data_IF_079596280960
#
_entry.id   IF_079596280960
#
_cell.length_a   1.000
_cell.length_b   1.000
_cell.length_c   1.000
_cell.angle_alpha   90.00
_cell.angle_beta   90.00
_cell.angle_gamma   90.00
#
_symmetry.space_group_name_H-M   'P 1'
#
loop_
_entity.id
_entity.type
_entity.pdbx_description
1 polymer ?
#
# COMPACT_ATOMS: atom_id res chain seq x y z
N UNK A 1 -21.00 23.79 23.40
CA UNK A 1 -20.75 22.41 22.17
C UNK A 1 -19.47 22.94 21.53
N UNK A 2 -18.65 22.05 22.18
CA UNK A 2 -16.88 22.77 21.41
C UNK A 2 -16.55 22.28 20.19
N UNK A 3 -16.79 22.78 18.76
CA UNK A 3 -16.78 22.26 17.54
C UNK A 3 -15.27 21.48 17.78
N UNK A 4 -14.81 20.14 17.53
CA UNK A 4 -13.88 19.52 17.23
C UNK A 4 -13.32 20.02 16.40
N UNK A 5 -12.42 20.62 16.01
CA UNK A 5 -11.63 20.82 14.75
C UNK A 5 -10.44 19.36 14.82
N UNK A 6 -10.46 18.46 13.97
CA UNK A 6 -9.74 17.88 13.76
C UNK A 6 -7.98 18.17 13.52
N UNK A 7 -7.22 18.12 14.56
CA UNK A 7 -6.19 17.99 14.74
C UNK A 7 -5.64 17.21 13.33
N UNK A 8 -4.65 17.90 12.75
CA UNK A 8 -3.93 17.45 11.89
C UNK A 8 -3.40 16.16 12.02
N UNK A 9 -3.85 15.07 11.42
CA UNK A 9 -3.27 13.79 12.34
C UNK A 9 -1.95 13.78 11.57
N UNK A 10 -0.56 13.42 12.56
CA UNK A 10 0.34 12.44 12.31
C UNK A 10 0.85 12.10 11.18
N UNK A 11 1.63 12.23 10.88
CA UNK A 11 1.94 11.52 9.20
C UNK A 11 1.91 9.33 9.78
N UNK A 12 2.60 9.34 11.40
CA UNK A 12 2.40 8.07 11.84
C UNK A 12 1.08 7.22 11.99
N UNK A 13 -0.27 8.50 12.40
CA UNK A 13 -1.13 8.00 12.46
C UNK A 13 -1.82 7.90 11.16
N UNK A 14 -1.78 8.59 9.86
CA UNK A 14 -2.04 7.85 9.01
C UNK A 14 -1.96 7.35 7.90
N UNK A 15 -0.37 6.87 8.46
CA UNK A 15 0.14 5.34 8.41
C UNK A 15 -0.24 4.33 8.76
N UNK A 16 -1.08 4.60 10.29
CA UNK A 16 -1.52 3.40 10.76
C UNK A 16 -2.58 3.33 10.58
N UNK A 17 -3.43 4.19 9.86
CA UNK A 17 -5.10 4.48 9.89
C UNK A 17 -5.08 3.38 8.48
N UNK A 18 -3.96 3.77 7.65
CA UNK A 18 -4.04 2.86 6.46
C UNK A 18 -3.58 1.15 6.63
N UNK A 19 -3.02 0.62 7.24
CA UNK A 19 -2.95 -0.79 7.51
C UNK A 19 -4.20 -1.47 7.56
N UNK A 20 -4.32 -2.24 6.47
CA UNK A 20 -5.57 -3.04 6.28
C UNK A 20 -6.43 -2.71 5.37
N UNK A 21 -6.34 -1.60 4.91
CA UNK A 21 -6.76 -0.95 3.67
C UNK A 21 -6.86 -1.35 2.68
N UNK A 22 -7.64 -1.58 1.66
CA UNK A 22 -7.01 -1.95 0.05
C UNK A 22 -6.12 -0.47 -0.67
N UNK A 23 -5.82 -1.10 -1.63
CA UNK A 23 -4.93 -0.33 -2.11
C UNK A 23 -5.17 -0.08 -3.95
N UNK A 24 -4.90 0.82 -4.56
CA UNK A 24 -4.86 0.98 -6.17
C UNK A 24 -3.59 0.63 -6.38
N UNK A 25 -3.43 -0.37 -7.26
CA UNK A 25 -2.13 -1.27 -7.53
C UNK A 25 -1.41 -0.22 -8.86
N UNK A 26 -2.95 -0.05 -10.01
CA UNK A 26 -2.20 0.65 -11.24
C UNK A 26 -2.41 2.50 -11.03
N UNK A 27 -2.28 2.41 -9.20
CA UNK A 27 -1.76 4.41 -9.30
C UNK A 27 -0.01 4.01 -8.52
N UNK A 28 -0.26 3.74 -6.96
CA UNK A 28 0.78 4.20 -6.46
C UNK A 28 0.25 3.06 -4.78
N UNK A 29 1.65 2.67 -3.77
CA UNK A 29 1.44 2.56 -2.55
C UNK A 29 1.31 3.75 -1.65
N UNK A 30 1.53 5.20 -2.08
CA UNK A 30 1.94 5.95 -1.31
C UNK A 30 0.25 6.03 -0.40
N UNK A 31 0.31 6.64 0.95
CA UNK A 31 -1.12 7.03 1.50
C UNK A 31 -2.08 7.06 1.04
N UNK A 32 -2.00 8.47 -0.29
CA UNK A 32 -2.86 9.09 -0.72
C UNK A 32 -3.46 7.88 -1.62
N UNK A 33 -3.25 6.87 -2.10
CA UNK A 33 -4.13 5.98 -2.94
C UNK A 33 -4.64 4.88 -2.40
N UNK A 34 -4.34 4.69 -0.66
CA UNK A 34 -5.49 3.78 0.19
C UNK A 34 -6.43 3.97 -0.36
N UNK A 35 -7.52 3.10 -0.09
CA UNK A 35 -8.87 2.94 -0.78
C UNK A 35 -9.60 2.81 0.70
N UNK A 36 -11.06 3.07 0.54
CA UNK A 36 -11.84 2.67 1.00
C UNK A 36 -12.50 3.84 2.36
N UNK A 37 -13.18 3.56 3.50
CA UNK A 37 -13.06 4.21 4.42
C UNK A 37 -12.76 3.99 5.23
N UNK A 38 -12.12 2.67 5.87
CA UNK A 38 -12.23 1.32 6.57
C UNK A 38 -11.02 0.96 6.20
N UNK A 39 -10.43 -0.34 7.33
CA UNK A 39 -9.75 -1.47 7.02
C UNK A 39 -10.47 -2.24 6.58
N UNK A 40 -10.28 -3.34 5.68
CA UNK A 40 -10.65 -4.67 4.96
C UNK A 40 -10.67 -5.51 5.99
N UNK A 41 -9.97 -5.34 6.83
CA UNK A 41 -9.09 -6.43 8.30
C UNK A 41 -9.37 -6.14 9.62
N UNK A 42 -10.52 -7.07 10.29
CA UNK A 42 -10.58 -6.96 12.11
C UNK A 42 -9.04 -7.08 12.38
N UNK A 43 -8.75 -5.82 13.80
CA UNK A 43 -7.75 -5.48 14.88
C UNK A 43 -8.63 -5.49 15.83
N UNK A 44 -7.95 -6.33 16.83
CA UNK A 44 -8.18 -5.62 18.37
C UNK A 44 -7.73 -4.22 18.63
N UNK A 45 -9.59 -3.36 19.06
CA UNK A 45 -9.93 -2.20 19.56
C UNK A 45 -9.47 -2.13 21.03
N UNK A 46 -9.74 -3.20 21.40
CA UNK A 46 -9.86 -3.09 23.26
C UNK A 46 -8.41 -3.13 23.73
N UNK A 47 -7.89 -3.79 23.30
CA UNK A 47 -6.09 -3.60 23.71
C UNK A 47 -5.66 -2.95 23.25
N UNK A 48 -5.52 -1.62 23.15
CA UNK A 48 -4.69 -0.82 22.65
C UNK A 48 -3.33 -0.31 23.47
N UNK A 49 -2.29 0.24 22.83
CA UNK A 49 -1.27 0.86 23.62
C UNK A 49 0.07 1.92 22.67
N UNK A 50 0.48 2.40 23.22
CA UNK A 50 1.35 3.53 22.39
C UNK A 50 2.24 3.36 21.74
N UNK A 51 2.78 3.44 20.75
CA UNK A 51 4.26 2.86 20.47
C UNK A 51 5.11 4.02 19.68
N UNK A 52 6.39 4.27 20.68
CA UNK A 52 7.42 4.92 20.15
C UNK A 52 7.93 4.73 19.14
N UNK A 53 8.21 5.73 18.19
CA UNK A 53 8.60 5.70 16.87
C UNK A 53 10.07 6.24 16.91
N UNK A 54 10.94 5.16 16.21
CA UNK A 54 12.65 4.92 16.85
C UNK A 54 12.82 6.64 15.87
N UNK A 55 13.12 7.59 16.64
CA UNK A 55 13.75 8.85 15.92
C UNK A 55 12.71 9.64 15.37
N UNK A 56 11.41 9.35 16.12
CA UNK A 56 10.04 10.35 15.62
C UNK A 56 8.90 10.33 17.25
N UNK A 57 8.04 10.93 16.75
CA UNK A 57 6.90 11.09 17.65
C UNK A 57 5.98 9.42 18.14
N UNK A 58 5.67 9.60 19.45
CA UNK A 58 4.92 8.41 19.61
C UNK A 58 3.78 8.20 19.01
N UNK A 59 3.42 7.42 18.79
CA UNK A 59 1.80 7.35 18.01
C UNK A 59 0.72 6.35 18.89
N UNK A 60 0.26 7.06 19.41
CA UNK A 60 -0.70 6.92 20.44
C UNK A 60 -1.90 5.77 19.84
N UNK A 61 -2.64 4.81 20.81
CA UNK A 61 -3.90 3.72 21.04
C UNK A 61 -3.48 2.68 19.64
N UNK A 62 -2.61 2.29 19.25
CA UNK A 62 -1.70 1.24 18.84
C UNK A 62 -2.87 -0.16 18.74
N UNK A 63 -3.07 -0.37 17.92
CA UNK A 63 -3.89 -1.93 18.25
C UNK A 63 -2.58 -2.96 18.38
N UNK A 64 -2.64 -3.92 19.47
CA UNK A 64 -1.44 -5.20 19.70
C UNK A 64 -1.19 -5.93 17.86
N UNK A 65 -2.22 -6.14 17.64
CA UNK A 65 -2.03 -6.73 15.93
C UNK A 65 -1.18 -5.82 14.84
N UNK A 66 -0.79 -4.78 15.53
CA UNK A 66 0.32 -3.82 14.67
C UNK A 66 1.75 -4.35 15.21
N UNK A 67 2.55 -4.04 14.55
CA UNK A 67 3.94 -4.26 14.81
C UNK A 67 4.33 -3.00 14.30
N UNK A 68 5.63 -2.41 15.20
CA UNK A 68 6.63 -1.34 14.56
C UNK A 68 7.87 -1.96 14.62
N UNK A 69 7.99 -1.78 13.51
CA UNK A 69 10.22 -2.13 13.71
C UNK A 69 10.70 -1.33 13.63
N UNK A 70 12.16 -1.19 13.91
CA UNK A 70 12.84 -0.17 13.14
C UNK A 70 13.26 -0.39 11.37
N UNK A 71 13.08 1.50 11.15
CA UNK A 71 13.36 1.49 9.55
C UNK A 71 14.76 0.48 9.15
N UNK A 72 14.94 0.57 7.60
CA UNK A 72 16.10 0.16 7.35
C UNK A 72 16.35 1.27 6.39
N UNK A 73 18.03 1.26 5.70
CA UNK A 73 18.79 1.84 4.64
C UNK A 73 19.14 0.76 3.51
N UNK A 74 18.19 0.79 2.41
CA UNK A 74 18.64 -0.23 1.66
C UNK A 74 19.20 0.46 0.01
N UNK A 75 20.18 0.12 -0.06
CA UNK A 75 20.59 0.78 -1.78
C UNK A 75 19.96 -0.03 -2.93
N UNK A 76 19.27 0.22 -3.50
CA UNK A 76 18.57 -0.55 -4.80
C UNK A 76 19.46 -0.35 -5.57
N UNK A 77 20.42 -1.03 -7.09
CA UNK A 77 20.79 -1.20 -7.81
C UNK A 77 20.22 -2.07 -8.78
N UNK A 78 19.41 -1.80 -9.88
CA UNK A 78 19.28 -2.46 -11.12
C UNK A 78 20.60 -2.53 -12.19
N UNK A 79 20.29 -3.58 -13.28
CA UNK A 79 21.19 -3.42 -14.43
C UNK A 79 20.57 -2.71 -15.42
N UNK A 80 20.83 -2.58 -16.56
CA UNK A 80 20.00 -1.91 -17.31
C UNK A 80 19.09 -2.93 -18.16
N UNK A 81 17.43 -2.85 -18.25
CA UNK A 81 16.52 -3.12 -18.19
C UNK A 81 16.07 -2.80 -19.28
N UNK A 82 15.15 -3.79 -19.80
CA UNK A 82 13.72 -3.38 -21.31
C UNK A 82 12.77 -2.86 -20.14
N UNK A 83 11.95 -2.48 -20.99
CA UNK A 83 10.73 -2.16 -20.00
C UNK A 83 9.82 -3.09 -19.25
N UNK A 84 9.78 -4.17 -20.19
CA UNK A 84 8.39 -5.15 -19.55
C UNK A 84 9.58 -6.08 -18.43
N UNK A 85 10.86 -6.22 -18.39
CA UNK A 85 11.90 -6.50 -17.37
C UNK A 85 11.87 -5.58 -15.87
N UNK A 86 12.00 -4.59 -16.19
CA UNK A 86 12.17 -3.41 -15.19
C UNK A 86 10.88 -3.61 -14.51
N UNK A 87 9.47 -3.43 -15.37
CA UNK A 87 8.02 -3.55 -14.76
C UNK A 87 7.73 -4.82 -13.73
N UNK A 88 8.49 -5.98 -14.39
CA UNK A 88 8.32 -7.22 -13.47
C UNK A 88 9.14 -7.30 -12.39
N UNK A 89 10.19 -6.62 -12.35
CA UNK A 89 11.17 -6.43 -11.39
C UNK A 89 10.30 -5.74 -9.91
N UNK A 90 10.17 -4.60 -10.58
CA UNK A 90 9.42 -3.62 -9.45
C UNK A 90 8.13 -4.11 -9.31
N UNK A 91 7.68 -5.05 -10.03
CA UNK A 91 6.25 -5.82 -9.33
C UNK A 91 6.70 -6.75 -8.31
N UNK A 92 7.71 -7.58 -8.58
CA UNK A 92 8.32 -8.48 -7.61
C UNK A 92 8.34 -8.24 -6.36
N UNK A 93 9.37 -6.90 -6.35
CA UNK A 93 9.64 -6.59 -4.99
C UNK A 93 8.51 -5.77 -4.03
N UNK A 94 6.90 -5.75 -4.94
CA UNK A 94 5.90 -5.31 -4.12
C UNK A 94 5.08 -6.93 -3.88
N UNK A 95 5.42 -8.12 -4.11
CA UNK A 95 5.62 -9.49 -4.10
C UNK A 95 4.26 -9.36 -4.56
N UNK A 96 3.89 -8.76 -5.88
CA UNK A 96 2.98 -8.93 -7.24
C UNK A 96 3.68 -9.95 -8.19
N UNK A 97 2.99 -11.05 -8.65
CA UNK A 97 3.40 -11.38 -10.12
C UNK A 97 2.73 -10.90 -11.01
N UNK A 98 3.33 -11.02 -12.29
CA UNK A 98 3.14 -10.81 -13.57
C UNK A 98 3.89 -9.18 -14.35
N UNK A 99 3.56 -9.27 -15.37
CA UNK A 99 3.67 -8.26 -16.47
C UNK A 99 3.68 -7.03 -16.42
N UNK A 100 2.49 -6.64 -16.05
CA UNK A 100 1.39 -5.20 -16.34
C UNK A 100 2.06 -4.21 -15.27
N UNK A 101 2.36 -3.31 -15.76
CA UNK A 101 3.74 -2.01 -14.99
C UNK A 101 2.47 -1.87 -13.80
N UNK A 102 2.66 -1.64 -12.93
CA UNK A 102 2.13 -1.16 -11.85
C UNK A 102 2.75 0.54 -11.70
N UNK A 103 1.40 1.51 -11.01
CA UNK A 103 1.58 2.42 -10.80
C UNK A 103 3.01 2.93 -10.00
N UNK A 104 3.28 1.94 -9.33
CA UNK A 104 4.42 2.19 -8.52
C UNK A 104 5.77 2.37 -9.53
N UNK A 105 6.03 1.30 -10.67
CA UNK A 105 6.87 1.47 -11.42
C UNK A 105 6.48 2.87 -12.55
N UNK A 106 5.25 3.08 -12.97
CA UNK A 106 4.97 4.46 -13.27
C UNK A 106 5.74 5.62 -12.80
N UNK A 107 5.37 5.47 -12.08
CA UNK A 107 5.46 6.66 -10.79
C UNK A 107 7.08 7.02 -10.39
N UNK A 108 7.79 5.68 -10.79
CA UNK A 108 9.45 5.57 -10.69
C UNK A 108 10.30 6.29 -11.72
N UNK A 109 9.47 5.93 -13.22
CA UNK A 109 10.10 6.57 -14.09
C UNK A 109 9.60 7.30 -14.78
N UNK A 110 8.61 8.13 -14.27
CA UNK A 110 8.00 9.37 -14.74
C UNK A 110 7.02 8.88 -16.03
N UNK A 111 6.13 7.87 -15.98
CA UNK A 111 5.73 7.49 -17.43
C UNK A 111 4.10 7.67 -17.10
N UNK A 112 3.42 7.59 -18.31
CA UNK A 112 2.28 8.17 -18.42
C UNK A 112 1.01 7.26 -18.05
N UNK A 113 1.74 5.79 -17.42
CA UNK A 113 0.73 4.63 -17.40
C UNK A 113 0.28 4.23 -18.59
N UNK A 114 0.34 4.50 -19.65
CA UNK A 114 -0.20 4.52 -21.31
C UNK A 114 1.22 3.10 -21.78
N UNK A 115 1.16 1.98 -21.27
CA UNK A 115 1.86 1.47 -20.87
C UNK A 115 2.52 0.91 -22.42
N UNK A 116 1.63 0.41 -23.64
CA UNK A 116 2.04 -0.03 -24.91
C UNK A 116 2.78 1.61 -25.67
N UNK A 117 2.51 2.77 -25.51
CA UNK A 117 3.22 3.97 -25.91
C UNK A 117 4.33 3.93 -24.98
N UNK A 118 4.46 3.66 -23.58
CA UNK A 118 5.77 3.90 -22.69
C UNK A 118 6.76 2.95 -22.78
N UNK A 119 6.21 1.62 -23.24
CA UNK A 119 6.76 0.82 -23.58
C UNK A 119 7.85 0.90 -25.12
N UNK A 120 7.08 1.32 -26.22
CA UNK A 120 8.11 2.11 -27.45
C UNK A 120 8.67 2.94 -27.37
N UNK A 121 8.23 3.91 -26.63
CA UNK A 121 9.26 5.20 -26.41
C UNK A 121 10.22 4.74 -25.75
N UNK A 122 10.24 4.01 -24.92
CA UNK A 122 11.51 3.37 -23.56
C UNK A 122 12.78 2.16 -24.19
N UNK A 123 13.42 2.71 -24.43
CA UNK A 123 14.71 1.57 -24.83
C UNK A 123 15.11 0.72 -23.42
N UNK A 124 15.39 1.10 -22.56
CA UNK A 124 16.18 0.66 -21.52
C UNK A 124 15.90 1.68 -20.13
N UNK A 125 15.90 1.39 -19.36
CA UNK A 125 15.76 1.69 -17.82
C UNK A 125 16.77 0.67 -17.26
N UNK A 126 17.11 1.75 -15.68
CA UNK A 126 18.08 1.75 -15.06
C UNK A 126 17.55 2.54 -13.28
N UNK A 127 17.43 1.58 -12.52
CA UNK A 127 17.69 2.49 -11.22
C UNK A 127 18.99 2.34 -10.02
N UNK A 128 19.48 3.33 -9.91
CA UNK A 128 20.52 3.18 -8.68
C UNK A 128 19.91 4.31 -7.88
N UNK A 129 19.79 3.91 -5.96
CA UNK A 129 19.20 4.49 -5.28
C UNK A 129 19.08 4.46 -3.62
N UNK A 130 19.11 5.18 -2.58
CA UNK A 130 18.47 4.61 -1.60
C UNK A 130 17.28 4.51 -1.11
N UNK A 131 16.48 3.85 -0.88
CA UNK A 131 15.58 3.60 -0.13
C UNK A 131 15.56 3.54 1.56
N UNK A 132 15.07 4.87 2.16
CA UNK A 132 15.30 5.34 3.53
C UNK A 132 13.66 4.91 4.05
N UNK A 133 13.95 3.78 4.26
CA UNK A 133 12.67 3.69 4.98
C UNK A 133 13.13 3.67 7.20
N UNK A 134 12.06 4.79 7.49
CA UNK A 134 11.81 5.45 8.91
C UNK A 134 11.47 4.27 9.85
N UNK A 135 10.42 3.71 9.30
CA UNK A 135 9.78 2.27 10.93
C UNK A 135 9.27 1.96 9.64
N UNK A 136 8.76 0.54 10.20
CA UNK A 136 7.95 -0.34 9.50
C UNK A 136 6.62 -0.54 10.13
N UNK A 137 5.59 0.18 9.68
CA UNK A 137 3.96 -0.41 10.47
C UNK A 137 3.78 -1.85 9.77
N UNK A 138 3.57 -2.98 10.42
CA UNK A 138 2.92 -3.99 9.96
C UNK A 138 1.90 -4.89 11.00
N UNK A 139 1.11 -5.58 9.88
CA UNK A 139 -0.10 -6.22 10.88
C UNK A 139 0.71 -7.64 11.36
N UNK A 140 0.51 -8.06 12.62
CA UNK A 140 0.94 -9.38 13.29
C UNK A 140 0.00 -10.35 13.33
N UNK A 141 -1.40 -9.72 13.19
CA UNK A 141 -2.90 -10.67 13.29
C UNK A 141 -2.39 -11.58 11.84
N UNK A 142 -2.45 -12.91 12.43
CA UNK A 142 -2.20 -14.38 11.91
C UNK A 142 -3.16 -15.59 12.51
N UNK A 143 -4.16 -15.94 11.80
CA UNK A 143 -4.49 -15.05 10.33
C UNK A 143 -4.87 -14.13 10.39
N UNK A 144 -5.28 -13.30 9.70
CA UNK A 144 -6.28 -11.97 8.89
C UNK A 144 -7.42 -12.72 9.12
N UNK A 145 -8.29 -11.76 9.81
CA UNK A 145 -9.43 -11.94 9.23
C UNK A 145 -10.63 -10.62 8.47
N UNK A 146 -11.16 -10.99 7.72
CA UNK A 146 -11.70 -10.01 6.35
C UNK A 146 -13.33 -9.55 7.75
N UNK A 147 -13.10 -8.32 7.58
CA UNK A 147 -14.47 -7.87 7.88
C UNK A 147 -15.97 -8.58 7.30
N UNK A 148 -16.92 -9.31 7.93
CA UNK A 148 -18.42 -9.53 7.32
C UNK A 148 -18.70 -8.53 5.97
N UNK A 149 -18.61 -7.09 6.34
CA UNK A 149 -19.11 -6.67 4.71
C UNK A 149 -18.34 -6.80 3.80
N UNK A 150 -16.88 -7.08 4.00
CA UNK A 150 -16.30 -7.23 2.97
C UNK A 150 -16.27 -9.18 2.23
N UNK A 151 -16.00 -9.74 3.54
CA UNK A 151 -17.15 -11.03 2.38
C UNK A 151 -18.22 -11.04 1.86
N UNK A 152 -19.46 -10.42 2.74
CA UNK A 152 -20.92 -10.12 1.77
C UNK A 152 -20.12 -9.74 0.52
N UNK A 153 -19.38 -8.34 0.35
CA UNK A 153 -19.29 -7.94 -0.98
C UNK A 153 -18.77 -8.72 -2.19
N UNK A 154 -17.49 -9.50 -1.76
CA UNK A 154 -17.09 -10.57 -2.60
C UNK A 154 -17.87 -11.27 -3.26
N UNK A 155 -18.48 -11.27 -4.34
CA UNK A 155 -18.95 -12.54 -4.92
C UNK A 155 -18.12 -14.00 -5.28
N UNK A 156 -19.45 -14.87 -4.91
CA UNK A 156 -18.81 -16.37 -5.14
C UNK A 156 -18.51 -17.12 -6.15
N UNK A 157 -18.66 -16.28 -7.74
CA UNK A 157 -18.03 -16.56 -8.53
C UNK A 157 -17.50 -15.44 -9.33
N UNK A 158 -16.52 -16.22 -10.72
CA UNK A 158 -16.33 -14.88 -11.41
C UNK A 158 -17.25 -14.72 -12.51
N UNK A 159 -18.10 -13.47 -12.21
CA UNK A 159 -18.65 -12.56 -13.09
C UNK A 159 -18.31 -11.28 -13.22
N UNK A 160 -17.81 -11.04 -14.52
CA UNK A 160 -17.42 -9.58 -14.77
C UNK A 160 -18.65 -8.44 -14.81
N UNK A 161 -19.48 -8.63 -15.09
CA UNK A 161 -20.93 -7.60 -14.66
C UNK A 161 -21.23 -7.61 -13.56
N UNK A 162 -21.10 -8.77 -12.98
CA UNK A 162 -21.96 -7.97 -10.92
C UNK A 162 -20.32 -7.60 -10.91
N UNK A 163 -19.23 -8.37 -10.46
CA UNK A 163 -17.58 -7.31 -10.67
C UNK A 163 -18.00 -5.86 -10.65
N UNK A 164 -18.17 -5.57 -11.76
CA UNK A 164 -17.99 -4.13 -12.63
C UNK A 164 -19.54 -3.63 -11.66
N UNK A 165 -20.34 -4.11 -11.18
CA UNK A 165 -21.39 -3.09 -10.86
C UNK A 165 -21.15 -3.03 -9.29
N UNK A 166 -19.93 -4.18 -8.74
CA UNK A 166 -20.38 -4.73 -6.91
C UNK A 166 -19.82 -3.17 -6.68
N UNK A 167 -19.69 -2.89 -5.18
CA UNK A 167 -18.79 -1.92 -4.47
C UNK A 167 -17.70 -2.28 -3.84
N UNK A 168 -17.05 -3.73 -4.23
CA UNK A 168 -15.48 -3.73 -4.28
C UNK A 168 -14.46 -2.96 -4.35
N UNK A 169 -15.20 -2.21 -5.55
CA UNK A 169 -13.93 -1.80 -6.31
C UNK A 169 -13.63 -0.33 -5.59
N UNK A 170 -14.41 -0.30 -4.16
CA UNK A 170 -14.51 1.32 -3.67
C UNK A 170 -13.87 0.58 -2.14
N UNK A 171 -13.29 -0.48 -1.82
CA UNK A 171 -12.36 -0.92 -0.61
C UNK A 171 -11.27 -0.42 -1.30
#
# INVERSE_FOLDING_TARGET
MEEHTPVAAGIGEEALAALGRGFDLANDFRLKFAKGKGRLVELDEKHLHDVAIPGGPTVCRVSRDIGCDKGERVRFQSDILEFNQMSELINQKSTVQGKVPSGVFNTLFDLTGAWLEDAKETKYLALDGFFICLYNLHLRASPLILRDEVKRAVPSNWDPVALARSEICRF
#
